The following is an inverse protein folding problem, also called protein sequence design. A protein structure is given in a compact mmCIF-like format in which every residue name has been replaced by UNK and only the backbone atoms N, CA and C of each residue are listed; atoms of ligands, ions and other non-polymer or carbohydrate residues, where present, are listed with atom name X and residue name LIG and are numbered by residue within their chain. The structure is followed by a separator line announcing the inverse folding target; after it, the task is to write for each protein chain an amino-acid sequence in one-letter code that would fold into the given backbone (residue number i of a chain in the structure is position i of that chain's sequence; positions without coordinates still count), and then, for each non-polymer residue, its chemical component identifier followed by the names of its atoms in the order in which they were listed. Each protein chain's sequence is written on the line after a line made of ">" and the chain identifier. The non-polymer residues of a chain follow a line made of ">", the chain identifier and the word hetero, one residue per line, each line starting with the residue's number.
data_IF_875388585789
#
_entry.id   IF_875388585789
#
_cell.length_a   1.000
_cell.length_b   1.000
_cell.length_c   1.000
_cell.angle_alpha   90.00
_cell.angle_beta   90.00
_cell.angle_gamma   90.00
#
_symmetry.space_group_name_H-M   'P 1'
#
loop_
_entity.id
_entity.type
_entity.pdbx_description
1 polymer ?
#
# COMPACT_ATOMS: atom_id res chain seq x y z
N UNK A 1 -31.58 -13.89 -4.21
CA UNK A 1 -30.72 -13.55 -3.62
C UNK A 1 -29.88 -12.51 -4.49
N UNK A 2 -29.25 -11.83 -3.67
CA UNK A 2 -28.59 -10.27 -5.08
C UNK A 2 -27.11 -10.42 -4.46
N UNK A 3 -26.14 -11.08 -5.35
CA UNK A 3 -25.14 -11.63 -5.24
C UNK A 3 -24.01 -10.01 -5.86
N UNK A 4 -24.68 -9.24 -6.23
CA UNK A 4 -24.08 -7.86 -6.43
C UNK A 4 -23.45 -6.41 -5.62
N UNK A 5 -23.09 -6.69 -4.51
CA UNK A 5 -22.23 -5.66 -3.42
C UNK A 5 -21.43 -6.07 -4.00
N UNK A 6 -20.17 -5.09 -4.51
CA UNK A 6 -18.93 -4.98 -4.87
C UNK A 6 -18.11 -6.19 -3.82
N UNK A 7 -17.74 -7.22 -4.36
CA UNK A 7 -17.09 -8.07 -3.55
C UNK A 7 -15.89 -7.83 -2.94
N UNK A 8 -15.75 -7.04 -1.56
CA UNK A 8 -14.42 -7.18 -0.74
C UNK A 8 -13.92 -8.50 -0.74
N UNK A 9 -12.70 -9.20 -1.63
CA UNK A 9 -11.89 -9.92 -1.87
C UNK A 9 -11.71 -10.62 -0.19
N UNK A 10 -12.02 -11.63 0.16
CA UNK A 10 -12.19 -11.67 1.72
C UNK A 10 -10.42 -12.25 2.04
N UNK A 11 -9.50 -12.66 1.15
CA UNK A 11 -8.10 -12.80 0.78
C UNK A 11 -7.55 -10.92 0.67
N UNK A 12 -6.56 -10.81 1.72
CA UNK A 12 -6.27 -9.39 1.77
C UNK A 12 -4.78 -9.70 0.83
N UNK A 13 -4.12 -8.72 0.20
CA UNK A 13 -3.07 -8.42 -0.62
C UNK A 13 -2.21 -7.55 0.49
N UNK A 14 -0.89 -8.34 0.85
CA UNK A 14 0.15 -7.66 1.62
C UNK A 14 1.32 -7.50 0.49
N UNK A 15 1.91 -6.34 0.12
CA UNK A 15 3.29 -5.57 -0.35
C UNK A 15 4.14 -5.06 0.29
N UNK A 16 5.27 -6.02 -0.23
CA UNK A 16 6.75 -5.02 0.45
C UNK A 16 7.14 -3.84 -0.23
N UNK A 17 7.04 -2.74 0.31
CA UNK A 17 7.52 -1.53 -0.50
C UNK A 17 8.94 -1.33 -0.52
N UNK A 18 10.00 -0.51 -1.39
CA UNK A 18 11.26 -0.60 -1.65
C UNK A 18 11.36 0.03 -2.70
N UNK A 19 12.72 0.71 -2.67
CA UNK A 19 12.93 2.26 -3.65
C UNK A 19 12.24 2.35 -5.52
N UNK A 20 11.83 0.69 -5.48
CA UNK A 20 11.04 0.61 -6.92
C UNK A 20 9.99 0.77 -7.17
N UNK A 21 9.39 1.20 -5.92
CA UNK A 21 7.33 1.37 -5.78
C UNK A 21 7.14 2.38 -4.29
N UNK A 22 8.21 3.11 -3.42
CA UNK A 22 7.96 4.34 -2.92
C UNK A 22 7.38 5.63 -3.51
N UNK A 23 7.13 5.58 -4.64
CA UNK A 23 7.02 6.64 -5.29
C UNK A 23 5.70 6.58 -5.05
N UNK A 24 4.45 7.95 -5.05
CA UNK A 24 3.47 8.37 -4.38
C UNK A 24 2.39 7.22 -6.05
N UNK A 25 3.18 7.62 -6.97
CA UNK A 25 2.05 6.98 -8.48
C UNK A 25 2.02 5.82 -8.24
N UNK A 26 3.09 5.04 -7.88
CA UNK A 26 3.34 3.28 -7.95
C UNK A 26 2.04 3.05 -6.66
N UNK A 27 2.48 3.64 -5.44
CA UNK A 27 1.47 3.77 -4.34
C UNK A 27 0.25 3.80 -4.68
N UNK A 28 -0.53 5.01 -5.26
CA UNK A 28 -1.66 4.66 -6.13
C UNK A 28 -2.30 3.50 -6.67
N UNK A 29 -1.56 3.35 -7.47
CA UNK A 29 -1.60 2.19 -8.27
C UNK A 29 -1.93 0.59 -7.79
N UNK A 30 -0.89 0.65 -7.22
CA UNK A 30 -1.03 -0.15 -5.83
C UNK A 30 -1.99 -0.66 -5.21
N UNK A 31 -2.40 0.50 -4.78
CA UNK A 31 -3.93 0.75 -3.73
C UNK A 31 -5.15 0.35 -4.79
N UNK A 32 -5.37 1.04 -6.01
CA UNK A 32 -6.17 0.88 -6.84
C UNK A 32 -6.08 -0.97 -7.34
N UNK A 33 -5.46 -1.06 -7.48
CA UNK A 33 -5.07 -2.76 -8.14
C UNK A 33 -5.15 -3.96 -7.01
N UNK A 34 -5.67 -3.18 -5.47
CA UNK A 34 -6.16 -3.59 -4.51
C UNK A 34 -5.25 -4.18 -3.19
N UNK A 35 -3.82 -3.66 -3.34
CA UNK A 35 -3.36 -3.54 -1.66
C UNK A 35 -3.68 -3.03 -0.42
N UNK A 36 -3.87 -4.31 0.04
CA UNK A 36 -4.77 -3.57 1.63
C UNK A 36 -3.64 -3.13 2.46
N UNK A 37 -2.70 -3.86 2.59
CA UNK A 37 -1.62 -3.62 3.63
C UNK A 37 0.17 -3.57 2.97
N UNK A 38 1.03 -2.87 3.36
CA UNK A 38 2.08 -2.28 2.94
C UNK A 38 2.77 -2.70 4.12
N UNK A 39 3.98 -3.59 3.92
CA UNK A 39 4.79 -4.04 4.60
C UNK A 39 6.23 -3.13 4.49
N UNK A 40 7.01 -2.79 5.04
CA UNK A 40 8.26 -2.22 5.15
C UNK A 40 9.29 -2.96 6.15
N UNK A 41 9.93 -3.29 5.61
CA UNK A 41 11.04 -4.48 5.90
C UNK A 41 12.58 -3.77 5.99
N UNK A 42 12.43 -3.63 8.05
CA UNK A 42 12.80 -3.44 8.56
C UNK A 42 14.20 -4.26 8.58
N UNK A 43 14.49 -5.14 7.52
CA UNK A 43 15.82 -5.64 7.86
C UNK A 43 16.96 -4.86 6.61
N UNK A 44 16.66 -3.90 6.21
CA UNK A 44 17.48 -3.12 5.43
C UNK A 44 16.71 -1.40 5.67
N UNK A 45 17.73 -0.96 5.43
CA UNK A 45 17.77 0.76 5.11
C UNK A 45 16.92 1.38 6.63
N UNK A 46 17.33 2.65 6.68
CA UNK A 46 17.20 3.37 7.79
C UNK A 46 16.26 4.21 8.30
N UNK A 47 15.46 4.25 9.69
CA UNK A 47 14.26 4.61 10.14
C UNK A 47 13.83 5.67 9.45
N UNK A 48 14.82 6.89 9.22
CA UNK A 48 14.02 7.97 8.43
C UNK A 48 13.71 8.00 6.63
N UNK A 49 14.25 6.36 6.31
CA UNK A 49 13.75 6.57 5.36
C UNK A 49 12.02 5.72 5.02
N UNK A 50 11.77 4.92 6.09
CA UNK A 50 10.80 4.19 6.34
C UNK A 50 9.76 5.11 6.77
N UNK A 51 10.20 5.80 7.67
CA UNK A 51 9.23 7.09 8.20
C UNK A 51 8.87 8.21 6.94
N UNK A 52 9.83 8.75 5.59
CA UNK A 52 9.34 8.95 4.63
C UNK A 52 8.19 8.31 3.82
N UNK A 53 8.70 6.64 3.31
CA UNK A 53 7.73 6.01 2.97
C UNK A 53 6.51 5.61 3.46
N UNK A 54 6.55 5.50 4.90
CA UNK A 54 5.10 5.56 5.96
C UNK A 54 4.17 6.66 5.77
N UNK A 55 5.10 8.39 5.60
CA UNK A 55 4.12 9.01 5.61
C UNK A 55 3.80 9.10 4.40
N UNK A 56 4.47 9.03 3.24
CA UNK A 56 3.82 8.69 1.63
C UNK A 56 3.07 7.66 1.66
N UNK A 57 2.73 6.73 1.89
CA UNK A 57 1.50 5.69 1.51
C UNK A 57 0.46 6.21 2.36
N UNK A 58 0.21 7.06 3.68
CA UNK A 58 -0.56 7.79 4.54
C UNK A 58 -1.46 8.81 3.59
N UNK A 59 -0.63 9.72 3.17
CA UNK A 59 -1.08 10.60 2.18
C UNK A 59 -1.81 10.16 1.09
N UNK A 60 -1.32 9.17 0.63
CA UNK A 60 -1.54 8.60 -0.79
C UNK A 60 -3.35 7.67 -0.14
N UNK A 61 -2.89 6.77 0.89
CA UNK A 61 -4.34 6.39 1.21
C UNK A 61 -5.26 6.93 1.66
N UNK A 62 -5.09 9.04 1.98
CA UNK A 62 -5.99 9.57 2.59
C UNK A 62 -6.91 10.44 1.75
N UNK A 63 -6.22 10.23 0.59
CA UNK A 63 -6.84 11.04 -0.85
C UNK A 63 -7.55 9.78 -2.21
N UNK A 64 -7.80 8.44 -1.34
CA UNK A 64 -8.72 7.77 -2.13
C UNK A 64 -9.51 7.15 -1.40
#
# INVERSE_FOLDING_TARGET
>A
MNVNAARHPLTKIVATVGPASEDPATIEAMIRAGVSTFRLNFSHGEHERHAEVYNTIRDVAARL
#
